data_IF_959797563644
#
_entry.id   IF_959797563644
#
_cell.length_a   1.000
_cell.length_b   1.000
_cell.length_c   1.000
_cell.angle_alpha   90.00
_cell.angle_beta   90.00
_cell.angle_gamma   90.00
#
_symmetry.space_group_name_H-M   'P 1'
#
loop_
_entity.id
_entity.type
_entity.pdbx_description
1 polymer ?
#
# COMPACT_ATOMS: atom_id res chain seq x y z
N UNK A 1 -9.63 2.72 8.24
CA UNK A 1 -9.53 1.74 8.79
C UNK A 1 -8.86 0.47 7.99
N UNK A 2 -7.60 -0.16 8.41
CA UNK A 2 -7.26 -1.23 8.02
C UNK A 2 -8.02 -2.56 7.51
N UNK A 3 -9.09 -2.91 7.66
CA UNK A 3 -9.71 -3.71 7.70
C UNK A 3 -10.51 -3.52 6.30
N UNK A 4 -10.84 -2.40 6.64
CA UNK A 4 -11.24 -1.74 5.30
C UNK A 4 -10.85 -1.66 3.82
N UNK A 5 -9.34 -1.23 3.69
CA UNK A 5 -8.55 -1.50 3.05
C UNK A 5 -8.27 -2.29 2.70
N UNK A 6 -7.62 -3.86 3.26
CA UNK A 6 -7.79 -4.91 3.16
C UNK A 6 -8.56 -5.66 2.23
N UNK A 7 -10.33 -5.58 2.68
CA UNK A 7 -11.23 -5.95 2.33
C UNK A 7 -11.58 -5.37 0.83
N UNK A 8 -11.12 -3.87 0.42
CA UNK A 8 -11.13 -3.51 -1.02
C UNK A 8 -10.14 -4.23 -1.80
N UNK A 9 -9.32 -4.25 -0.90
CA UNK A 9 -8.27 -4.87 -1.91
C UNK A 9 -8.28 -5.84 -2.48
N UNK A 10 -8.79 -7.05 -1.54
CA UNK A 10 -9.84 -8.47 -1.91
C UNK A 10 -10.43 -8.48 -2.59
N UNK A 11 -11.23 -7.51 -2.56
CA UNK A 11 -12.16 -7.33 -4.10
C UNK A 11 -11.82 -6.91 -5.15
N UNK A 12 -10.83 -6.49 -5.28
CA UNK A 12 -9.81 -5.89 -6.39
C UNK A 12 -9.52 -7.01 -7.04
N UNK A 13 -9.08 -8.03 -6.51
CA UNK A 13 -8.40 -9.02 -6.88
C UNK A 13 -6.40 -8.67 -6.86
N UNK A 14 -5.83 -7.84 -5.64
CA UNK A 14 -4.36 -7.69 -5.30
C UNK A 14 -4.12 -8.47 -4.72
N UNK A 15 -5.14 -8.81 -3.07
CA UNK A 15 -4.94 -9.53 -1.94
C UNK A 15 -5.64 -11.04 -1.50
N UNK A 16 -5.21 -12.08 -1.48
CA UNK A 16 -5.41 -13.23 -0.97
C UNK A 16 -5.65 -13.14 0.26
N UNK A 17 -6.94 -13.34 0.78
CA UNK A 17 -6.85 -13.87 2.34
C UNK A 17 -7.10 -15.06 2.89
N UNK A 18 -6.68 -15.48 3.72
CA UNK A 18 -6.23 -16.91 4.41
C UNK A 18 -6.75 -16.56 5.77
N UNK A 19 -8.42 -17.19 5.90
CA UNK A 19 -8.37 -17.48 7.62
C UNK A 19 -8.05 -18.83 8.31
N UNK A 20 -6.92 -18.53 9.09
CA UNK A 20 -6.99 -19.97 9.71
C UNK A 20 -7.74 -19.94 11.61
N UNK A 21 -8.52 -21.25 11.42
CA UNK A 21 -9.44 -21.45 12.51
C UNK A 21 -8.68 -22.34 13.33
N UNK A 22 -7.17 -22.18 13.79
CA UNK A 22 -6.78 -22.82 14.69
C UNK A 22 -6.78 -21.82 15.74
N UNK A 23 -6.39 -22.27 17.00
CA UNK A 23 -5.64 -21.38 18.84
C UNK A 23 -4.49 -21.19 18.15
N UNK A 24 -3.89 -19.81 18.43
CA UNK A 24 -5.14 -18.63 18.73
C UNK A 24 -5.48 -18.34 17.11
N UNK A 25 -6.94 -17.93 16.57
CA UNK A 25 -7.30 -17.62 15.53
C UNK A 25 -6.68 -16.42 14.57
N UNK A 26 -6.20 -16.64 13.83
CA UNK A 26 -5.14 -15.29 12.58
C UNK A 26 -5.57 -15.38 11.30
N UNK A 27 -5.54 -14.58 10.80
CA UNK A 27 -6.12 -14.52 9.14
C UNK A 27 -4.40 -13.97 8.62
N UNK A 28 -4.18 -14.62 7.29
CA UNK A 28 -3.19 -14.17 6.52
C UNK A 28 -3.41 -13.28 5.41
N UNK A 29 -2.71 -12.46 5.03
CA UNK A 29 -2.97 -11.69 3.88
C UNK A 29 -1.74 -11.70 2.86
N UNK A 30 -1.44 -12.12 1.64
CA UNK A 30 -0.86 -11.97 0.58
C UNK A 30 -0.75 -11.29 -0.73
N UNK A 31 -0.28 -11.08 -1.67
CA UNK A 31 -0.27 -10.39 -2.68
C UNK A 31 -0.83 -11.67 -4.05
N UNK A 32 -1.50 -11.63 -4.84
CA UNK A 32 -2.16 -12.34 -6.07
C UNK A 32 -0.85 -11.78 -6.74
N UNK A 33 -0.83 -12.69 -8.16
CA UNK A 33 0.51 -12.43 -8.80
C UNK A 33 0.23 -10.63 -9.58
N UNK A 34 -1.10 -10.29 -9.68
CA UNK A 34 -2.37 -8.77 -10.55
C UNK A 34 -1.11 -7.79 -9.21
N UNK A 35 -1.80 -8.30 -7.60
CA UNK A 35 -1.23 -7.38 -6.56
C UNK A 35 0.58 -7.04 -6.46
N UNK A 36 0.98 -7.86 -7.11
CA UNK A 36 2.94 -7.62 -6.58
C UNK A 36 2.67 -6.82 -8.21
N UNK A 37 2.32 -6.98 -9.25
CA UNK A 37 2.20 -5.97 -10.30
C UNK A 37 2.10 -4.93 -9.69
N UNK A 38 0.74 -4.39 -9.56
CA UNK A 38 0.31 -3.31 -8.76
C UNK A 38 0.97 -2.48 -7.83
N UNK A 39 1.92 -3.40 -7.06
CA UNK A 39 2.29 -3.48 -5.79
C UNK A 39 4.03 -2.35 -5.75
N UNK A 40 4.45 -2.85 -7.21
CA UNK A 40 5.36 -2.40 -8.05
C UNK A 40 5.88 -1.20 -7.91
N UNK A 41 4.40 -0.54 -9.03
CA UNK A 41 3.83 0.33 -9.51
C UNK A 41 3.62 1.31 -8.18
N UNK A 42 3.22 1.02 -6.96
CA UNK A 42 3.16 2.08 -5.84
C UNK A 42 4.13 2.30 -5.06
N UNK A 43 4.81 0.81 -4.75
CA UNK A 43 6.75 1.43 -4.33
C UNK A 43 7.66 2.29 -4.91
N UNK A 44 7.35 1.88 -6.56
CA UNK A 44 8.12 3.24 -7.39
C UNK A 44 7.94 4.44 -7.07
N UNK A 45 6.61 4.55 -7.08
CA UNK A 45 5.57 6.15 -7.14
C UNK A 45 6.36 6.61 -5.60
N UNK A 46 6.07 5.65 -4.04
CA UNK A 46 6.53 5.96 -2.94
C UNK A 46 7.92 6.05 -3.12
N UNK A 47 8.60 5.79 -3.45
CA UNK A 47 10.38 5.78 -3.49
C UNK A 47 10.71 6.75 -3.98
N UNK A 48 10.05 7.47 -4.98
CA UNK A 48 10.10 8.62 -5.54
C UNK A 48 10.00 10.12 -5.00
N UNK A 49 8.50 9.84 -4.62
CA UNK A 49 8.05 10.56 -3.50
C UNK A 49 9.27 10.86 -2.21
N UNK A 50 9.59 9.99 -2.09
CA UNK A 50 10.59 9.97 -0.67
C UNK A 50 11.52 10.88 -1.07
N UNK A 51 12.33 10.29 -2.07
CA UNK A 51 13.13 10.53 -2.50
C UNK A 51 13.63 12.16 -3.12
N UNK A 52 12.37 12.73 -3.83
CA UNK A 52 12.36 14.27 -3.89
C UNK A 52 11.35 15.06 -2.87
N UNK A 53 10.91 14.50 -1.65
CA UNK A 53 10.14 15.25 -0.71
C UNK A 53 11.05 16.33 -0.19
N UNK A 54 12.49 16.58 -0.21
CA UNK A 54 12.89 18.03 0.45
C UNK A 54 12.25 19.31 -0.65
N UNK A 55 12.61 18.89 -2.31
CA UNK A 55 12.23 20.02 -3.08
C UNK A 55 11.15 19.91 -3.28
N UNK A 56 9.97 19.24 -3.08
CA UNK A 56 8.83 19.36 -3.00
C UNK A 56 8.22 20.32 -1.79
N UNK A 57 9.32 20.09 -0.58
CA UNK A 57 8.45 21.32 0.23
C UNK A 57 9.52 22.44 0.18
N UNK A 58 10.90 22.64 -0.42
CA UNK A 58 11.78 23.61 -0.77
C UNK A 58 10.76 24.87 -1.84
N UNK A 59 9.60 23.82 -2.87
CA UNK A 59 9.08 24.32 -3.30
C UNK A 59 7.28 24.83 -3.30
N UNK A 60 7.34 24.57 -1.52
CA UNK A 60 5.83 24.70 -0.72
C UNK A 60 5.99 26.07 -0.26
N UNK A 61 7.28 26.59 0.31
CA UNK A 61 8.11 27.49 1.09
C UNK A 61 8.21 28.70 0.22
N UNK A 62 8.88 28.52 -0.94
CA UNK A 62 9.02 29.65 -1.85
C UNK A 62 7.67 30.14 -2.47
N UNK A 63 6.08 29.62 -2.22
CA UNK A 63 5.05 29.78 -2.79
C UNK A 63 4.36 30.32 -1.46
N UNK A 64 4.94 30.11 -0.45
CA UNK A 64 4.39 30.90 0.94
C UNK A 64 4.78 31.97 0.58
N UNK A 65 6.09 32.47 0.56
CA UNK A 65 6.76 33.67 0.89
C UNK A 65 6.62 34.77 -0.02
#
# INVERSE_FOLDING_TARGET
>A
MLSQSLQALELDGFVDRVSYPVVPPHVEYSLTPMGTEVSEKVAALADWIEVNTPKVMANRDDRAA
#
